data_IF_399239416357
#
_entry.id   IF_399239416357
#
_cell.length_a   1.000
_cell.length_b   1.000
_cell.length_c   1.000
_cell.angle_alpha   90.00
_cell.angle_beta   90.00
_cell.angle_gamma   90.00
#
_symmetry.space_group_name_H-M   'P 1'
#
loop_
_entity.id
_entity.type
_entity.pdbx_description
1 polymer ?
#
# COMPACT_ATOMS: atom_id res chain seq x y z
N UNK A 1 4.99 -15.16 -15.29
CA UNK A 1 4.03 -14.40 -14.39
C UNK A 1 5.09 -13.51 -13.37
N UNK A 2 4.81 -12.46 -12.89
CA UNK A 2 5.43 -12.01 -11.71
C UNK A 2 4.32 -11.00 -11.04
N UNK A 3 4.77 -10.85 -10.13
CA UNK A 3 4.06 -10.08 -8.85
C UNK A 3 4.86 -8.75 -8.92
N UNK A 4 4.43 -7.75 -8.15
CA UNK A 4 5.13 -6.33 -8.14
C UNK A 4 4.30 -5.81 -7.29
N UNK A 5 4.65 -5.31 -5.79
CA UNK A 5 4.41 -4.45 -4.94
C UNK A 5 4.65 -3.14 -4.76
N UNK A 6 4.23 -2.23 -4.65
CA UNK A 6 3.91 -0.73 -4.57
C UNK A 6 3.85 0.10 -3.78
N UNK A 7 4.76 0.21 -2.88
CA UNK A 7 3.91 0.78 -0.74
C UNK A 7 4.76 1.73 -0.78
N UNK A 8 4.18 2.86 0.05
CA UNK A 8 5.21 4.34 0.02
C UNK A 8 6.57 3.72 1.11
N UNK A 9 7.73 4.42 0.98
CA UNK A 9 8.87 4.15 1.38
C UNK A 9 8.76 4.13 3.22
N UNK A 10 8.02 5.57 3.41
CA UNK A 10 6.99 5.43 5.00
C UNK A 10 5.69 5.91 5.52
N UNK A 11 5.60 5.65 6.57
CA UNK A 11 4.44 6.29 7.11
C UNK A 11 4.06 6.73 8.58
N UNK A 12 3.28 7.35 8.94
CA UNK A 12 2.70 8.04 10.15
C UNK A 12 2.02 7.11 10.59
N UNK A 13 2.29 6.57 12.19
CA UNK A 13 1.61 5.84 12.96
C UNK A 13 0.46 6.28 12.94
N UNK A 14 -0.80 5.72 12.76
CA UNK A 14 -2.16 5.92 12.97
C UNK A 14 -2.74 6.88 11.42
N UNK A 15 -1.66 6.77 10.46
CA UNK A 15 -2.90 7.49 9.50
C UNK A 15 -2.38 6.50 8.25
N UNK A 16 -3.48 6.59 7.50
CA UNK A 16 -3.63 5.51 6.22
C UNK A 16 -2.97 5.45 5.16
N UNK A 17 -2.13 4.94 4.94
CA UNK A 17 -1.16 4.27 4.00
C UNK A 17 -1.87 4.01 2.63
N UNK A 18 -1.73 3.76 1.11
CA UNK A 18 -2.09 2.63 0.17
C UNK A 18 -0.76 1.29 -0.27
N UNK A 19 -1.39 0.59 -0.69
CA UNK A 19 -0.50 -0.34 -1.13
C UNK A 19 -1.38 -0.92 -2.80
N UNK A 20 -0.16 -1.28 -3.53
CA UNK A 20 -0.69 -1.73 -4.72
C UNK A 20 0.45 -2.90 -5.17
N UNK A 21 -0.68 -3.89 -5.16
CA UNK A 21 0.09 -4.86 -5.91
C UNK A 21 -0.51 -5.29 -7.47
N UNK A 22 0.41 -5.44 -8.27
CA UNK A 22 0.32 -5.70 -9.52
C UNK A 22 0.68 -7.05 -10.37
N UNK A 23 0.16 -7.74 -10.55
CA UNK A 23 0.18 -9.63 -11.37
C UNK A 23 0.34 -9.40 -12.59
N UNK A 24 1.39 -9.39 -13.38
CA UNK A 24 1.77 -9.40 -15.01
C UNK A 24 1.69 -10.98 -15.08
N UNK A 25 1.05 -11.20 -16.51
CA UNK A 25 1.15 -12.50 -17.21
C UNK A 25 1.20 -12.59 -18.16
N UNK A 26 1.78 -13.48 -19.32
CA UNK A 26 1.87 -14.07 -20.56
C UNK A 26 0.94 -15.01 -21.33
N UNK A 27 0.32 -15.49 -19.98
CA UNK A 27 -0.82 -16.67 -20.18
C UNK A 27 -1.79 -15.94 -21.14
N UNK A 28 -2.18 -16.76 -22.51
CA UNK A 28 -2.87 -16.65 -23.67
C UNK A 28 -4.12 -16.96 -23.12
N UNK A 29 -4.54 -18.02 -22.23
CA UNK A 29 -5.89 -18.12 -21.24
C UNK A 29 -5.97 -17.99 -20.29
N UNK A 30 -7.64 -17.57 -20.16
CA UNK A 30 -7.73 -17.39 -18.55
C UNK A 30 -7.34 -18.49 -17.14
N UNK A 31 -6.69 -17.68 -16.65
CA UNK A 31 -6.93 -18.68 -15.46
C UNK A 31 -7.08 -18.45 -14.32
N UNK A 32 -7.34 -19.04 -12.98
CA UNK A 32 -7.46 -18.68 -11.41
C UNK A 32 -6.16 -18.30 -10.72
N UNK A 33 -5.73 -17.70 -9.45
CA UNK A 33 -4.78 -17.31 -8.65
C UNK A 33 -5.50 -17.06 -7.08
N UNK A 34 -4.74 -17.67 -6.50
CA UNK A 34 -4.68 -16.75 -4.71
C UNK A 34 -3.72 -15.87 -4.72
N UNK A 35 -4.03 -14.62 -4.24
CA UNK A 35 -2.96 -13.70 -4.13
C UNK A 35 -3.28 -13.68 -2.24
N UNK A 36 -1.74 -14.23 -1.61
CA UNK A 36 -1.83 -13.94 -0.35
C UNK A 36 -0.80 -12.60 -0.06
N UNK A 37 -0.89 -11.74 0.69
CA UNK A 37 0.16 -10.79 1.50
C UNK A 37 -0.51 -10.71 2.97
N UNK A 38 0.93 -10.97 3.36
CA UNK A 38 1.34 -11.12 4.91
C UNK A 38 2.15 -9.29 5.23
N UNK A 39 0.83 -8.98 6.07
CA UNK A 39 1.58 -7.44 6.44
C UNK A 39 2.15 -7.68 8.14
N UNK A 40 3.07 -6.64 8.48
CA UNK A 40 3.50 -5.99 9.65
C UNK A 40 2.94 -6.85 10.56
N UNK A 41 2.78 -7.11 11.67
CA UNK A 41 1.86 -7.57 13.32
C UNK A 41 1.15 -6.39 13.72
N UNK A 42 1.88 -5.05 13.44
CA UNK A 42 1.33 -3.99 14.12
C UNK A 42 1.09 -2.54 13.24
N UNK A 43 0.60 -3.58 11.80
CA UNK A 43 -0.27 -3.23 10.31
C UNK A 43 -2.43 -3.81 11.14
N UNK A 44 -2.50 -2.43 10.43
CA UNK A 44 -4.38 -2.49 10.70
C UNK A 44 -4.82 -2.14 9.15
N UNK A 45 -5.31 -3.79 8.22
CA UNK A 45 -5.93 -3.57 7.29
C UNK A 45 -7.18 -3.04 7.34
N UNK A 46 -7.59 -2.32 6.39
CA UNK A 46 -9.07 -1.19 6.23
C UNK A 46 -9.67 -1.90 4.73
N UNK A 47 -9.07 -1.37 3.58
CA UNK A 47 -9.84 -1.24 2.83
C UNK A 47 -8.97 -2.28 1.44
N UNK A 48 -9.70 -3.06 0.66
CA UNK A 48 -9.35 -3.71 -0.34
C UNK A 48 -9.86 -3.11 -1.57
N UNK A 49 -9.55 -3.24 -2.36
CA UNK A 49 -9.71 -3.85 -4.12
C UNK A 49 -9.25 -4.66 -5.19
N UNK A 50 -9.39 -5.38 -5.80
CA UNK A 50 -10.77 -5.87 -5.26
C UNK A 50 -11.29 -6.22 -3.69
N UNK A 51 -12.25 -6.31 -3.13
CA UNK A 51 -12.70 -7.22 -1.95
C UNK A 51 -11.66 -8.50 -1.19
N UNK A 52 -10.79 -8.03 -0.07
CA UNK A 52 -10.28 -9.33 0.51
C UNK A 52 -11.72 -10.54 0.44
N UNK A 53 -10.95 -11.70 0.09
CA UNK A 53 -11.96 -13.01 0.74
C UNK A 53 -11.89 -13.62 1.90
N UNK A 54 -10.63 -13.16 2.68
CA UNK A 54 -10.32 -13.25 3.59
C UNK A 54 -9.57 -12.36 3.94
N UNK A 55 -9.26 -11.87 5.77
CA UNK A 55 -8.54 -11.45 6.13
C UNK A 55 -8.52 -12.24 7.67
N UNK A 56 -7.09 -12.78 8.07
CA UNK A 56 -6.78 -13.42 8.80
C UNK A 56 -5.98 -12.23 10.35
N UNK A 57 -6.11 -12.10 11.08
CA UNK A 57 -5.45 -11.46 12.29
C UNK A 57 -3.94 -12.53 13.15
N UNK A 58 -3.30 -12.09 12.70
CA UNK A 58 -2.14 -12.33 14.15
C UNK A 58 -1.43 -13.28 13.34
N UNK A 59 -0.03 -12.64 12.40
CA UNK A 59 -0.24 -11.18 11.95
C UNK A 59 -1.32 -11.71 11.06
N UNK A 60 -1.82 -9.68 10.77
CA UNK A 60 -2.69 -9.67 9.50
C UNK A 60 -2.46 -10.35 7.83
N UNK A 61 -2.68 -11.39 7.16
CA UNK A 61 -3.05 -11.69 5.92
C UNK A 61 -4.09 -11.58 5.86
N UNK A 62 -4.05 -10.65 4.41
CA UNK A 62 -4.99 -10.84 2.93
C UNK A 62 -4.72 -11.40 2.10
N UNK A 63 -6.08 -12.23 1.82
CA UNK A 63 -6.51 -13.08 0.68
C UNK A 63 -7.32 -12.31 -0.23
N UNK A 64 -6.71 -12.69 -1.81
CA UNK A 64 -7.67 -12.74 -2.62
C UNK A 64 -7.85 -13.93 -3.78
N UNK A 65 -8.86 -14.72 -3.88
CA UNK A 65 -8.94 -14.68 -5.08
C UNK A 65 -9.87 -14.53 -6.57
N UNK A 66 -8.73 -14.59 -7.78
CA UNK A 66 -9.70 -13.86 -9.28
C UNK A 66 -9.17 -15.09 -9.79
N UNK A 67 -10.01 -14.49 -11.08
CA UNK A 67 -10.04 -15.33 -12.63
C UNK A 67 -9.58 -14.23 -13.47
N UNK A 68 -8.28 -14.23 -14.01
CA UNK A 68 -7.44 -13.20 -14.80
C UNK A 68 -7.73 -13.86 -15.99
N UNK A 69 -8.11 -12.76 -17.13
CA UNK A 69 -8.67 -13.46 -18.58
C UNK A 69 -7.24 -12.11 -19.02
N UNK A 70 -7.02 -11.47 -18.57
CA UNK A 70 -5.54 -10.21 -19.42
C UNK A 70 -4.27 -10.57 -19.16
N UNK A 71 -2.86 -9.26 -19.35
CA UNK A 71 -2.09 -9.45 -19.27
C UNK A 71 -1.79 -8.96 -17.97
N UNK A 72 -2.56 -7.83 -17.07
CA UNK A 72 -2.23 -7.72 -15.95
C UNK A 72 -3.77 -7.55 -14.94
N UNK A 73 -3.39 -7.61 -13.63
CA UNK A 73 -4.57 -7.30 -12.97
C UNK A 73 -3.86 -6.33 -11.32
N UNK A 74 -4.98 -6.28 -11.02
CA UNK A 74 -3.80 -5.00 -9.93
C UNK A 74 -5.20 -5.49 -8.63
N UNK A 75 -4.07 -5.40 -7.41
CA UNK A 75 -5.02 -5.47 -6.52
C UNK A 75 -4.13 -4.76 -5.37
N UNK A 76 -5.28 -3.63 -4.57
CA UNK A 76 -4.91 -2.54 -3.33
C UNK A 76 -5.76 -2.70 -2.70
N UNK A 77 -4.94 -1.80 -1.50
CA UNK A 77 -5.66 -1.76 -0.34
C UNK A 77 -5.12 -0.60 0.71
N UNK A 78 -5.76 -0.16 1.58
CA UNK A 78 -5.15 0.72 2.92
C UNK A 78 -4.95 -0.16 3.65
N UNK A 79 -3.75 0.11 4.27
CA UNK A 79 -3.44 -0.22 5.70
C UNK A 79 -2.78 1.03 6.72
N UNK A 80 -2.94 1.11 8.06
CA UNK A 80 -2.35 1.86 8.71
C UNK A 80 -1.32 1.15 10.15
N UNK A 81 0.16 1.84 9.99
CA UNK A 81 0.81 1.48 11.26
C UNK A 81 -0.65 1.54 12.75
N UNK A 82 -0.38 0.42 13.88
CA UNK A 82 -0.63 1.01 14.95
C UNK A 82 -0.60 2.38 15.74
N UNK A 83 -1.39 3.37 15.99
CA UNK A 83 -0.69 4.19 16.07
C UNK A 83 0.24 4.56 18.03
N UNK A 84 0.38 3.61 18.46
CA UNK A 84 1.41 2.99 19.52
C UNK A 84 2.63 2.74 18.43
N UNK A 85 2.97 2.27 17.08
CA UNK A 85 3.89 1.64 16.75
C UNK A 85 5.06 3.13 16.76
N UNK A 86 6.43 2.24 16.98
CA UNK A 86 7.72 3.43 17.31
C UNK A 86 7.76 3.78 16.38
N UNK A 87 8.47 4.80 16.28
CA UNK A 87 9.34 5.82 14.98
C UNK A 87 9.87 5.34 14.36
N UNK A 88 11.17 5.29 13.24
CA UNK A 88 11.99 5.00 12.67
C UNK A 88 12.10 3.10 12.87
N UNK A 89 11.00 2.81 13.04
CA UNK A 89 11.34 1.05 12.97
C UNK A 89 10.45 0.87 11.52
N UNK A 90 11.39 -0.55 10.65
CA UNK A 90 10.90 -1.08 9.55
C UNK A 90 10.18 -2.19 9.93
N UNK A 91 9.13 -1.93 8.79
CA UNK A 91 7.75 -2.97 8.70
C UNK A 91 7.58 -3.81 7.75
N UNK A 92 8.20 -4.93 7.89
CA UNK A 92 8.24 -6.07 6.84
C UNK A 92 6.98 -6.70 6.35
N UNK A 93 6.76 -6.53 5.07
CA UNK A 93 5.49 -7.29 4.27
C UNK A 93 6.46 -8.68 2.98
N UNK A 94 5.51 -9.60 3.25
CA UNK A 94 5.77 -10.53 2.27
C UNK A 94 4.54 -11.11 1.90
N UNK A 95 4.39 -11.73 0.22
CA UNK A 95 3.11 -12.54 0.36
C UNK A 95 3.95 -13.03 -0.82
N UNK A 96 2.67 -13.77 -1.92
CA UNK A 96 2.72 -14.51 -3.18
C UNK A 96 1.73 -14.90 -3.57
N UNK A 97 1.82 -14.93 -5.33
CA UNK A 97 0.85 -15.47 -5.69
C UNK A 97 1.13 -16.87 -6.53
N UNK A 98 -0.01 -17.54 -5.85
CA UNK A 98 -0.69 -19.27 -6.46
C UNK A 98 -1.47 -19.19 -7.30
N UNK A 99 -0.75 -20.20 -8.25
CA UNK A 99 -1.81 -20.55 -9.24
C UNK A 99 -1.58 -22.08 -9.45
N UNK A 100 -2.93 -22.57 -10.23
CA UNK A 100 -3.47 -23.91 -10.25
C UNK A 100 -2.44 -24.58 -11.21
N UNK A 101 -1.51 -24.90 -10.99
CA UNK A 101 -0.52 -25.46 -11.47
C UNK A 101 0.27 -27.64 -11.24
N UNK A 102 0.88 -27.91 -11.63
CA UNK A 102 1.12 -29.45 -11.22
C UNK A 102 2.16 -29.36 -10.06
N UNK A 103 2.55 -28.21 -10.29
CA UNK A 103 3.79 -28.36 -9.17
C UNK A 103 3.61 -27.52 -7.74
N UNK A 104 2.22 -26.75 -7.90
CA UNK A 104 1.84 -26.08 -6.85
C UNK A 104 2.51 -24.72 -6.86
N UNK A 105 3.35 -24.42 -7.34
CA UNK A 105 4.74 -23.46 -7.29
C UNK A 105 3.80 -21.93 -6.54
N UNK A 106 4.74 -21.23 -5.87
CA UNK A 106 3.73 -19.67 -5.07
C UNK A 106 4.84 -18.86 -5.65
N UNK A 107 4.71 -18.00 -6.50
CA UNK A 107 5.48 -16.93 -7.12
C UNK A 107 5.70 -15.56 -6.14
N UNK A 108 6.68 -15.53 -5.53
CA UNK A 108 6.85 -14.42 -4.32
C UNK A 108 6.66 -13.12 -4.91
N UNK A 109 6.15 -12.23 -4.22
CA UNK A 109 5.79 -11.00 -4.37
C UNK A 109 6.89 -9.96 -4.70
N UNK A 110 7.41 -9.17 -5.45
CA UNK A 110 8.74 -8.28 -5.62
C UNK A 110 8.31 -7.37 -5.58
N UNK A 111 9.73 -6.47 -5.37
CA UNK A 111 8.97 -4.90 -5.31
C UNK A 111 9.39 -4.46 -4.16
N UNK A 112 9.36 -3.04 -3.22
CA UNK A 112 9.26 -2.40 -2.06
C UNK A 112 8.80 -3.51 -1.37
N UNK A 113 9.49 -4.01 0.05
CA UNK A 113 9.28 -4.82 0.54
C UNK A 113 9.03 -4.65 2.21
N UNK A 114 9.65 -3.21 2.65
CA UNK A 114 9.70 -2.39 3.59
C UNK A 114 9.06 -1.14 4.17
N UNK A 115 8.54 -0.61 4.80
CA UNK A 115 7.59 0.42 5.49
C UNK A 115 8.39 1.34 6.66
N UNK A 116 9.00 2.34 6.61
CA UNK A 116 9.33 2.88 7.94
C UNK A 116 8.41 3.46 8.88
N UNK A 117 8.12 3.58 9.70
CA UNK A 117 7.34 4.30 10.94
C UNK A 117 8.20 5.67 10.42
N UNK A 118 7.57 7.00 10.23
CA UNK A 118 7.90 8.17 10.05
C UNK A 118 6.75 9.59 10.96
N UNK A 119 7.26 10.65 11.12
CA UNK A 119 6.80 11.75 11.25
C UNK A 119 5.91 12.35 9.90
N UNK A 120 6.78 11.72 8.87
CA UNK A 120 6.66 12.84 7.43
C UNK A 120 5.35 11.70 6.87
N UNK A 121 4.12 12.27 6.22
CA UNK A 121 3.16 12.43 5.44
C UNK A 121 4.23 11.28 4.47
N UNK A 122 3.24 9.59 3.98
CA UNK A 122 3.65 8.97 3.05
C UNK A 122 4.08 9.06 1.23
N UNK A 123 2.87 10.67 1.40
CA UNK A 123 3.21 10.66 0.09
C UNK A 123 4.55 11.97 -0.23
N UNK A 124 4.73 12.33 0.69
CA UNK A 124 6.21 13.38 1.00
C UNK A 124 7.43 12.35 0.64
N UNK A 125 8.07 12.34 -0.17
CA UNK A 125 8.70 10.74 -0.44
C UNK A 125 10.05 10.98 -0.12
N UNK A 126 10.69 12.45 -0.56
CA UNK A 126 12.05 12.73 0.15
C UNK A 126 11.52 13.09 2.02
N UNK A 127 10.81 13.32 2.76
CA UNK A 127 10.38 13.69 3.60
C UNK A 127 11.36 15.09 4.67
N UNK A 128 10.87 16.41 3.32
CA UNK A 128 11.36 17.43 3.58
C UNK A 128 9.85 17.98 4.40
N UNK A 129 9.13 17.38 4.76
CA UNK A 129 7.59 18.17 5.03
C UNK A 129 7.14 18.90 3.91
N UNK A 130 7.17 18.61 2.71
CA UNK A 130 6.19 19.22 1.97
C UNK A 130 5.86 17.92 0.72
N UNK A 131 4.95 18.04 -0.29
CA UNK A 131 4.47 17.36 -1.26
C UNK A 131 4.61 18.37 -2.29
N UNK A 132 5.65 18.38 -3.10
CA UNK A 132 5.75 19.03 -4.48
C UNK A 132 5.04 18.72 -5.46
N UNK A 133 5.19 19.17 -6.77
CA UNK A 133 4.73 18.87 -7.99
C UNK A 133 5.06 17.04 -8.41
N UNK A 134 5.62 16.94 -8.28
CA UNK A 134 6.53 15.28 -8.59
C UNK A 134 5.77 14.51 -7.87
N UNK A 135 6.17 14.77 -6.63
CA UNK A 135 5.04 14.11 -5.79
C UNK A 135 3.69 13.73 -5.60
N UNK A 136 3.15 15.03 -6.27
CA UNK A 136 1.98 14.65 -6.44
C UNK A 136 1.09 13.74 -7.38
N UNK A 137 2.08 14.28 -8.82
CA UNK A 137 1.79 13.73 -9.62
C UNK A 137 2.42 11.94 -9.51
N UNK A 138 3.45 11.64 -8.67
CA UNK A 138 3.41 10.23 -9.08
C UNK A 138 2.36 9.50 -8.13
N UNK A 139 1.67 10.09 -6.70
CA UNK A 139 0.55 9.62 -6.05
C UNK A 139 -0.60 9.55 -7.34
N UNK A 140 -0.93 10.53 -7.98
CA UNK A 140 -1.85 10.19 -9.21
C UNK A 140 -1.34 8.71 -10.31
N UNK A 141 -0.07 8.89 -10.70
CA UNK A 141 0.03 7.61 -11.30
C UNK A 141 0.03 6.42 -10.81
N UNK A 142 0.25 6.26 -9.68
CA UNK A 142 0.43 4.78 -8.94
C UNK A 142 -1.29 4.96 -8.42
N UNK A 143 -2.58 5.76 -7.72
CA UNK A 143 -3.26 5.36 -7.41
C UNK A 143 -4.52 6.11 -8.06
N UNK A 144 -4.19 7.36 -8.86
CA UNK A 144 -5.29 7.72 -8.98
C UNK A 144 -6.35 7.29 -9.80
N UNK A 145 -5.97 5.98 -10.93
CA UNK A 145 -6.39 5.36 -11.17
C UNK A 145 -7.26 4.24 -10.42
N UNK A 146 -7.29 3.90 -9.01
CA UNK A 146 -7.92 3.09 -8.35
C UNK A 146 -9.12 3.78 -7.99
N UNK A 147 -10.19 3.25 -8.55
CA UNK A 147 -11.55 3.13 -8.18
C UNK A 147 -11.93 3.06 -6.55
N UNK A 148 -12.54 3.52 -6.06
CA UNK A 148 -13.09 3.90 -4.69
C UNK A 148 -11.85 3.15 -3.88
N UNK A 149 -10.79 3.39 -4.07
CA UNK A 149 -9.71 3.49 -2.68
C UNK A 149 -9.47 5.00 -2.61
N UNK A 150 -9.75 5.05 -0.83
CA UNK A 150 -10.00 6.47 -0.20
C UNK A 150 -8.67 6.37 0.51
N UNK A 151 -7.81 7.04 -0.58
CA UNK A 151 -6.19 7.16 -0.08
C UNK A 151 -5.76 8.37 0.67
N UNK A 152 -6.47 9.56 0.55
CA UNK A 152 -6.79 10.71 1.67
C UNK A 152 -5.89 12.12 0.66
N UNK A 153 -6.83 11.78 -0.92
CA UNK A 153 -6.52 12.85 -1.63
C UNK A 153 -6.19 14.87 -1.09
N UNK A 154 -7.52 14.45 -0.25
CA UNK A 154 -7.77 16.15 -0.56
C UNK A 154 -6.77 16.26 0.66
N UNK A 155 -6.14 15.32 1.72
CA UNK A 155 -4.90 16.40 2.11
C UNK A 155 -3.96 15.87 1.59
N UNK A 156 -3.57 15.39 1.09
CA UNK A 156 -2.62 15.57 -0.30
C UNK A 156 -2.34 17.17 -0.84
N UNK A 157 -3.53 17.27 -1.11
CA UNK A 157 -3.83 18.36 -1.94
C UNK A 157 -3.59 19.49 -1.10
N UNK A 158 -3.87 19.71 0.00
CA UNK A 158 -4.26 20.50 1.34
C UNK A 158 -2.78 20.65 1.46
N UNK A 159 -1.49 19.72 1.46
CA UNK A 159 -0.17 20.04 1.73
C UNK A 159 0.41 20.46 0.83
N UNK A 160 0.36 19.95 -0.20
CA UNK A 160 1.02 20.43 -2.12
C UNK A 160 0.66 21.81 -1.54
N UNK A 161 -1.02 22.99 -1.93
CA UNK A 161 -1.29 23.90 -1.50
C UNK A 161 -0.34 24.59 -0.54
N UNK A 162 0.34 23.98 0.53
CA UNK A 162 0.91 25.30 1.35
C UNK A 162 2.08 25.12 1.72
N UNK A 163 3.20 25.87 2.49
CA UNK A 163 4.03 25.78 2.63
C UNK A 163 5.15 24.94 3.27
N UNK A 164 4.07 23.27 3.34
CA UNK A 164 4.62 22.59 4.26
C UNK A 164 3.57 22.57 5.22
N UNK A 165 4.29 21.11 5.92
CA UNK A 165 3.11 20.76 6.95
C UNK A 165 4.35 20.17 8.13
N UNK A 166 3.60 19.79 9.47
CA UNK A 166 4.31 19.05 10.24
C UNK A 166 3.22 18.30 11.36
N UNK A 167 4.32 17.04 11.25
CA UNK A 167 3.64 16.16 12.43
C UNK A 167 3.44 16.66 14.23
N UNK A 168 1.95 16.89 14.32
CA UNK A 168 2.01 16.88 15.58
C UNK A 168 1.24 16.09 16.44
N UNK A 169 2.72 15.42 17.63
CA UNK A 169 1.84 14.46 18.43
C UNK A 169 0.34 14.70 19.38
N UNK A 170 0.32 15.65 19.57
CA UNK A 170 -0.59 15.80 20.60
C UNK A 170 -2.00 15.58 19.78
N UNK A 171 -2.14 16.32 18.75
CA UNK A 171 -3.32 16.30 17.84
C UNK A 171 -3.35 14.68 17.32
N UNK A 172 -2.53 13.66 16.73
CA UNK A 172 -2.09 12.82 15.79
C UNK A 172 -2.38 13.26 14.27
N UNK A 173 -2.46 14.08 13.97
CA UNK A 173 -2.13 14.41 12.90
C UNK A 173 -1.48 16.01 12.69
N UNK A 174 -2.04 15.91 10.98
CA UNK A 174 -0.53 17.01 10.63
C UNK A 174 -1.36 18.68 10.56
N UNK A 175 -0.20 19.65 11.18
CA UNK A 175 -0.46 21.10 10.93
C UNK A 175 0.06 21.32 9.97
N UNK A 176 -1.10 22.21 9.25
CA UNK A 176 -0.73 22.63 7.99
C UNK A 176 -0.15 24.23 7.98
N UNK A 177 1.22 24.48 7.45
CA UNK A 177 2.12 25.73 7.43
C UNK A 177 1.61 26.56 6.28
N UNK A 178 1.14 27.92 6.38
CA UNK A 178 0.82 28.45 5.73
C UNK A 178 1.61 29.60 5.06
#
# INVERSE_FOLDING_TARGET
MAAYRILPEHATPGIPFPVVIEVTTSATRPFSLILKETLPPDCIPAQGRPRFVSQASDPPVLKWIDKISGEQAAYSYLATLQPATEMETAHRFSGGVTIRSDDNSSIPISGTDALRASPFHWADSNSDGRIDDEELLSVYEIYGGIEGLQFGKKLIEEIWTAKGYRWNQETRGYDILQ
#
